data_IF_813936285327
#
_entry.id   IF_813936285327
#
_cell.length_a   1.000
_cell.length_b   1.000
_cell.length_c   1.000
_cell.angle_alpha   90.00
_cell.angle_beta   90.00
_cell.angle_gamma   90.00
#
_symmetry.space_group_name_H-M   'P 1'
#
loop_
_entity.id
_entity.type
_entity.pdbx_description
1 polymer ?
#
# COMPACT_ATOMS: atom_id res chain seq x y z
N UNK A 1 -11.49 13.87 -9.38
CA UNK A 1 -11.06 14.49 -8.30
C UNK A 1 -10.86 14.17 -7.49
N UNK A 2 -9.84 14.10 -6.66
CA UNK A 2 -9.30 14.01 -5.71
C UNK A 2 -10.49 14.45 -4.51
N UNK A 3 -10.56 13.59 -3.67
CA UNK A 3 -11.77 13.76 -2.35
C UNK A 3 -11.28 14.56 -1.31
N UNK A 4 -11.85 15.89 -1.33
CA UNK A 4 -11.66 16.52 -0.32
C UNK A 4 -11.14 15.99 1.38
N UNK A 5 -11.77 14.91 1.63
CA UNK A 5 -11.42 14.03 2.60
C UNK A 5 -9.79 13.66 2.77
N UNK A 6 -8.94 13.59 1.67
CA UNK A 6 -7.20 13.71 1.58
C UNK A 6 -7.17 14.84 2.19
N UNK A 7 -7.50 16.27 1.71
CA UNK A 7 -6.90 17.73 2.11
C UNK A 7 -6.89 17.78 3.80
N UNK A 8 -8.14 17.18 4.04
CA UNK A 8 -8.72 17.03 5.51
C UNK A 8 -7.54 16.45 6.21
N UNK A 9 -7.49 15.14 5.60
CA UNK A 9 -6.42 14.18 6.21
C UNK A 9 -4.87 14.80 6.53
N UNK A 10 -4.57 15.71 5.67
CA UNK A 10 -3.26 16.47 5.56
C UNK A 10 -3.30 17.51 6.88
N UNK A 11 -4.47 18.11 6.89
CA UNK A 11 -5.05 19.13 8.01
C UNK A 11 -4.78 20.69 7.16
N UNK A 12 -5.11 20.23 6.22
CA UNK A 12 -5.06 21.90 4.85
C UNK A 12 -6.08 22.04 3.78
N UNK A 13 -6.66 22.91 3.71
CA UNK A 13 -7.39 23.52 2.55
C UNK A 13 -7.69 22.36 1.35
N UNK A 14 -9.03 22.66 1.09
CA UNK A 14 -8.77 21.77 -0.43
C UNK A 14 -8.16 22.61 -1.31
N UNK A 15 -7.83 22.10 -2.27
CA UNK A 15 -6.99 22.44 -3.19
C UNK A 15 -5.79 23.50 -3.22
N UNK A 16 -5.03 23.09 -1.69
CA UNK A 16 -3.90 23.85 -1.50
C UNK A 16 -2.71 23.83 -2.86
N UNK A 17 -1.79 24.43 -2.76
CA UNK A 17 -0.88 24.16 -3.86
C UNK A 17 0.09 23.10 -3.52
N UNK A 18 0.98 22.70 -4.28
CA UNK A 18 2.18 21.21 -4.26
C UNK A 18 2.65 21.19 -3.29
N UNK A 19 3.26 22.61 -2.95
CA UNK A 19 4.37 22.98 -1.90
C UNK A 19 3.61 22.89 -0.33
N UNK A 20 2.43 24.33 -0.56
CA UNK A 20 1.82 22.94 0.82
C UNK A 20 1.25 21.96 0.86
N UNK A 21 0.79 21.35 0.41
CA UNK A 21 0.77 19.53 0.32
C UNK A 21 2.00 19.09 0.67
N UNK A 22 3.03 19.55 0.27
CA UNK A 22 4.43 18.65 0.85
C UNK A 22 4.83 18.99 1.93
N UNK A 23 4.67 20.67 2.51
CA UNK A 23 4.92 21.10 3.83
C UNK A 23 4.17 20.56 4.64
N UNK A 24 3.39 20.14 4.62
CA UNK A 24 1.58 19.52 5.51
C UNK A 24 2.21 18.01 5.53
N UNK A 25 2.57 17.42 4.68
CA UNK A 25 2.81 16.26 4.49
C UNK A 25 4.16 15.82 5.19
N UNK A 26 5.13 16.55 5.15
CA UNK A 26 6.76 16.31 6.10
C UNK A 26 5.81 16.80 7.71
N UNK A 27 5.63 18.02 7.88
CA UNK A 27 4.85 18.20 9.35
C UNK A 27 4.09 16.73 9.99
N UNK A 28 2.66 16.26 9.19
CA UNK A 28 2.08 15.78 9.58
C UNK A 28 3.20 13.84 9.56
N UNK A 29 3.52 13.03 8.68
CA UNK A 29 4.92 12.18 9.21
C UNK A 29 5.37 12.57 10.57
N UNK A 30 5.87 13.81 10.23
CA UNK A 30 7.36 13.88 11.60
C UNK A 30 5.49 14.12 13.18
N UNK A 31 5.07 14.34 13.15
CA UNK A 31 4.18 14.72 14.84
C UNK A 31 3.55 12.99 14.68
N UNK A 32 3.32 12.65 13.77
CA UNK A 32 2.32 11.05 13.87
C UNK A 32 3.42 10.01 13.27
N UNK A 33 4.40 9.84 13.48
CA UNK A 33 5.80 8.97 13.10
C UNK A 33 5.12 7.89 14.24
N UNK A 34 5.43 6.78 13.84
CA UNK A 34 4.75 5.55 14.77
C UNK A 34 6.14 5.74 15.93
N UNK A 35 7.21 5.97 15.78
CA UNK A 35 8.20 5.56 16.92
C UNK A 35 8.44 6.92 17.77
N UNK A 36 7.48 7.69 17.68
CA UNK A 36 7.27 8.64 18.55
C UNK A 36 6.68 8.60 19.78
N UNK A 37 5.55 7.21 19.50
CA UNK A 37 4.57 6.94 20.56
C UNK A 37 5.02 5.27 20.96
N UNK A 38 4.18 5.55 22.63
CA UNK A 38 4.81 3.41 23.17
C UNK A 38 3.95 2.69 22.50
N UNK A 39 4.65 1.37 22.28
CA UNK A 39 4.52 0.43 22.33
C UNK A 39 2.49 0.19 21.75
N UNK A 40 1.92 0.68 22.93
CA UNK A 40 0.56 0.34 23.00
C UNK A 40 -0.49 1.47 22.16
N UNK A 41 0.06 2.08 21.23
CA UNK A 41 -0.45 3.28 20.48
C UNK A 41 0.09 2.93 19.08
N UNK A 42 1.35 2.71 18.90
CA UNK A 42 1.79 1.82 17.27
C UNK A 42 0.85 1.24 16.24
N UNK A 43 0.32 0.84 16.94
CA UNK A 43 -0.79 -0.14 15.89
C UNK A 43 -1.76 1.32 15.06
N UNK A 44 -2.23 1.77 16.29
CA UNK A 44 -3.37 3.24 15.86
C UNK A 44 -2.18 4.27 14.82
N UNK A 45 -0.78 4.67 14.93
CA UNK A 45 0.01 5.61 14.79
C UNK A 45 0.01 4.80 13.37
N UNK A 46 0.38 3.85 13.08
CA UNK A 46 0.75 2.76 12.17
C UNK A 46 -0.45 3.24 11.08
N UNK A 47 -1.74 2.46 11.06
CA UNK A 47 -3.05 3.21 10.03
C UNK A 47 -2.94 4.44 10.20
N UNK A 48 -3.01 5.28 11.06
CA UNK A 48 -2.75 6.96 11.10
C UNK A 48 -1.61 7.22 9.39
N UNK A 49 -0.61 6.73 9.95
CA UNK A 49 1.10 6.42 9.13
C UNK A 49 0.15 6.36 7.48
N UNK A 50 -0.63 5.38 7.46
CA UNK A 50 -0.78 5.00 5.69
C UNK A 50 -1.51 5.76 5.46
N UNK A 51 -2.67 6.30 6.62
CA UNK A 51 -3.82 7.21 5.67
C UNK A 51 -3.24 8.50 5.26
N UNK A 52 -2.32 9.28 6.13
CA UNK A 52 -1.31 9.88 5.39
C UNK A 52 -0.64 10.13 3.97
N UNK A 53 -0.13 8.80 4.12
CA UNK A 53 0.29 8.20 3.14
C UNK A 53 -0.24 8.51 1.85
N UNK A 54 -1.65 8.15 1.75
CA UNK A 54 -2.24 7.98 1.33
C UNK A 54 -2.68 9.04 0.64
N UNK A 55 -2.87 9.96 1.16
CA UNK A 55 -3.69 11.28 0.92
C UNK A 55 -2.81 12.00 0.57
N UNK A 56 -1.17 11.91 0.92
CA UNK A 56 -0.27 12.27 -0.01
C UNK A 56 -0.35 12.05 -1.21
N UNK A 57 -0.36 10.69 -1.78
CA UNK A 57 0.35 10.13 -2.87
C UNK A 57 -1.13 10.46 -4.05
N UNK A 58 -2.47 10.35 -3.14
CA UNK A 58 -3.63 10.82 -3.99
C UNK A 58 -3.73 12.27 -4.67
N UNK A 59 -3.25 13.29 -3.61
CA UNK A 59 -2.92 14.62 -4.00
C UNK A 59 -2.06 14.60 -5.12
N UNK A 60 -1.07 14.26 -4.86
CA UNK A 60 -0.20 14.15 -6.12
C UNK A 60 -0.32 13.38 -7.48
N UNK A 61 -1.17 12.61 -6.94
CA UNK A 61 -1.02 12.01 -8.57
C UNK A 61 -1.78 12.09 -9.10
N UNK A 62 -2.88 12.85 -8.79
CA UNK A 62 -4.33 13.61 -9.38
C UNK A 62 -3.37 14.94 -10.65
N UNK A 63 -2.43 15.36 -10.14
CA UNK A 63 -1.70 16.71 -10.40
C UNK A 63 -0.31 15.95 -11.54
N UNK A 64 -0.06 15.02 -11.63
CA UNK A 64 0.82 13.96 -12.22
C UNK A 64 0.18 13.93 -13.75
N UNK A 65 0.91 14.43 -14.82
CA UNK A 65 0.88 13.58 -16.50
C UNK A 65 0.38 12.29 -16.00
N UNK A 66 -0.80 11.88 -16.75
CA UNK A 66 -1.25 10.29 -17.41
C UNK A 66 -0.07 10.00 -18.58
N UNK A 67 1.11 9.26 -18.03
CA UNK A 67 1.92 9.01 -19.49
C UNK A 67 1.08 7.73 -20.10
N UNK A 68 0.77 8.00 -21.18
CA UNK A 68 0.09 7.24 -22.07
C UNK A 68 1.03 6.00 -22.07
N UNK A 69 1.30 5.13 -21.41
CA UNK A 69 2.03 3.95 -21.45
C UNK A 69 1.64 3.31 -22.72
N UNK A 70 2.50 3.67 -23.84
CA UNK A 70 2.64 3.18 -25.39
C UNK A 70 3.10 2.12 -25.25
N UNK A 71 2.50 0.26 -25.54
CA UNK A 71 2.69 -0.65 -25.42
C UNK A 71 4.04 -1.20 -26.07
N UNK A 72 4.93 -1.28 -25.38
CA UNK A 72 6.22 -1.25 -25.66
C UNK A 72 7.26 -2.10 -24.76
N UNK A 73 6.62 -3.33 -24.51
CA UNK A 73 7.20 -4.00 -24.52
C UNK A 73 6.68 -5.81 -24.04
N UNK A 74 5.87 -5.93 -25.50
CA UNK A 74 5.39 -7.30 -25.70
C UNK A 74 6.64 -7.97 -26.64
N UNK A 75 7.50 -8.51 -25.55
CA UNK A 75 8.92 -8.93 -26.15
C UNK A 75 9.81 -10.35 -25.09
N UNK A 76 9.37 -10.44 -24.69
CA UNK A 76 10.11 -12.24 -24.42
C UNK A 76 9.49 -13.29 -25.03
N UNK A 77 9.72 -13.66 -25.60
CA UNK A 77 9.54 -15.40 -25.70
C UNK A 77 9.76 -16.43 -24.66
N UNK A 78 8.82 -17.61 -24.15
CA UNK A 78 8.89 -18.60 -23.08
C UNK A 78 10.30 -19.53 -23.61
N UNK A 79 11.12 -20.00 -21.73
CA UNK A 79 12.22 -20.99 -22.18
C UNK A 79 11.37 -21.36 -21.18
N UNK A 80 11.06 -22.99 -21.26
CA UNK A 80 11.04 -24.03 -20.64
C UNK A 80 11.99 -24.78 -19.69
N UNK A 81 11.96 -25.12 -18.31
CA UNK A 81 12.23 -26.52 -18.27
C UNK A 81 11.82 -26.63 -16.96
N UNK A 82 12.00 -27.94 -17.28
CA UNK A 82 11.07 -28.68 -15.38
C UNK A 82 11.31 -28.72 -13.93
N UNK A 83 11.82 -28.61 -12.85
CA UNK A 83 10.96 -29.55 -12.58
C UNK A 83 10.70 -29.75 -10.91
N UNK A 84 9.51 -30.67 -11.02
CA UNK A 84 9.15 -31.63 -9.39
C UNK A 84 9.34 -30.17 -8.15
N UNK A 85 7.71 -29.84 -7.33
CA UNK A 85 7.43 -30.57 -6.45
C UNK A 85 7.71 -29.41 -5.33
N UNK A 86 6.07 -29.07 -4.79
CA UNK A 86 5.19 -28.76 -3.57
C UNK A 86 4.11 -28.50 -3.75
N UNK A 87 3.01 -29.03 -2.84
CA UNK A 87 1.76 -28.95 -3.17
C UNK A 87 1.37 -27.30 -2.94
N UNK A 88 0.55 -26.69 -3.42
CA UNK A 88 -0.05 -25.47 -2.96
C UNK A 88 -0.97 -25.29 -3.93
N UNK A 89 -2.35 -25.10 -3.71
CA UNK A 89 -3.38 -25.03 -5.45
C UNK A 89 -3.21 -23.64 -4.89
N UNK A 90 -2.83 -23.42 -6.47
CA UNK A 90 -3.40 -22.70 -6.97
C UNK A 90 -3.59 -22.67 -8.68
N UNK A 91 -4.80 -22.37 -9.58
CA UNK A 91 -5.00 -21.00 -9.38
C UNK A 91 -6.20 -20.27 -9.68
N UNK A 92 -6.52 -18.50 -9.46
CA UNK A 92 -6.87 -17.66 -11.27
C UNK A 92 -7.04 -16.63 -10.88
N UNK A 93 -6.93 -15.66 -11.86
CA UNK A 93 -7.17 -14.03 -12.24
C UNK A 93 -7.16 -13.18 -11.47
N UNK A 94 -6.05 -12.16 -12.58
CA UNK A 94 -5.50 -10.87 -12.17
C UNK A 94 -6.97 -10.01 -12.19
N UNK A 95 -8.52 -10.12 -11.73
CA UNK A 95 -9.81 -8.72 -11.49
C UNK A 95 -10.12 -9.05 -10.48
N UNK A 96 -9.96 -8.45 -9.97
CA UNK A 96 -10.96 -7.76 -8.56
C UNK A 96 -10.85 -9.36 -7.24
N UNK A 97 -11.08 -8.61 -6.13
CA UNK A 97 -11.38 -9.58 -5.06
C UNK A 97 -12.99 -10.46 -5.45
N UNK A 98 -13.02 -11.09 -5.97
CA UNK A 98 -14.65 -12.08 -6.55
C UNK A 98 -15.70 -11.54 -5.10
N UNK A 99 -16.42 -11.60 -5.54
CA UNK A 99 -17.01 -11.14 -4.58
C UNK A 99 -17.35 -12.69 -3.52
N UNK A 100 -17.24 -13.55 -4.56
CA UNK A 100 -17.35 -14.79 -4.07
C UNK A 100 -16.57 -15.19 -3.10
N UNK A 101 -15.16 -14.87 -2.89
CA UNK A 101 -14.00 -15.00 -2.19
C UNK A 101 -14.44 -14.43 -1.24
N UNK A 102 -15.14 -13.51 -1.04
CA UNK A 102 -15.36 -12.28 0.48
C UNK A 102 -16.63 -12.80 1.19
N UNK A 103 -17.36 -14.02 0.17
CA UNK A 103 -18.38 -14.41 0.40
C UNK A 103 -17.90 -15.89 1.21
N UNK A 104 -16.89 -16.65 0.77
CA UNK A 104 -16.82 -17.87 0.82
C UNK A 104 -15.90 -17.96 2.65
N UNK A 105 -14.98 -16.60 2.78
CA UNK A 105 -14.52 -16.35 3.84
C UNK A 105 -15.79 -16.18 4.99
N UNK A 106 -16.71 -15.41 4.53
CA UNK A 106 -18.18 -15.08 5.56
C UNK A 106 -18.65 -16.49 5.57
N UNK A 107 -18.43 -17.91 5.13
CA UNK A 107 -19.44 -18.88 5.15
C UNK A 107 -18.66 -19.42 6.24
N UNK A 108 -18.07 -19.58 6.89
CA UNK A 108 -16.95 -19.61 8.22
C UNK A 108 -17.64 -19.12 9.39
N UNK A 109 -19.25 -19.50 9.83
CA UNK A 109 -19.51 -18.23 10.60
C UNK A 109 -19.46 -18.92 12.24
N UNK A 110 -18.35 -19.93 11.89
CA UNK A 110 -17.66 -20.70 13.43
C UNK A 110 -17.32 -20.19 14.65
N UNK A 111 -15.84 -19.46 13.75
CA UNK A 111 -14.53 -18.85 14.27
C UNK A 111 -14.34 -17.36 14.04
N UNK A 112 -15.00 -16.82 14.31
CA UNK A 112 -15.08 -15.33 13.89
C UNK A 112 -13.91 -14.52 14.13
N UNK A 113 -12.81 -14.88 14.53
CA UNK A 113 -11.30 -14.72 14.18
C UNK A 113 -10.93 -15.07 12.78
N UNK A 114 -11.29 -16.85 12.85
CA UNK A 114 -10.78 -16.92 11.59
C UNK A 114 -11.09 -16.24 10.15
N UNK A 115 -12.59 -15.90 10.25
CA UNK A 115 -13.35 -15.24 9.10
C UNK A 115 -12.58 -13.68 9.33
N UNK A 116 -12.06 -12.83 9.98
CA UNK A 116 -11.24 -12.03 10.22
C UNK A 116 -9.32 -11.93 9.97
N UNK A 117 -8.85 -13.04 10.42
CA UNK A 117 -7.72 -13.45 9.37
C UNK A 117 -8.01 -13.61 8.03
N UNK A 118 -8.68 -14.59 7.84
CA UNK A 118 -9.18 -15.06 6.00
C UNK A 118 -9.21 -13.64 5.36
N UNK A 119 -9.96 -12.70 5.81
CA UNK A 119 -10.42 -11.35 4.87
C UNK A 119 -8.64 -10.82 5.29
N UNK A 120 -7.89 -10.21 6.03
CA UNK A 120 -6.79 -9.75 6.49
C UNK A 120 -6.32 -10.78 5.45
N UNK A 121 -5.95 -11.93 5.44
CA UNK A 121 -5.15 -12.55 4.18
C UNK A 121 -5.61 -12.09 2.58
N UNK A 122 -6.89 -12.17 2.47
CA UNK A 122 -6.82 -11.93 1.14
C UNK A 122 -6.91 -10.31 0.52
N UNK A 123 -6.92 -9.22 1.40
CA UNK A 123 -5.82 -8.50 1.21
C UNK A 123 -4.49 -8.17 1.41
N UNK A 124 -4.03 -8.70 2.10
CA UNK A 124 -2.84 -8.53 2.16
C UNK A 124 -1.74 -9.48 0.96
N UNK A 125 -2.25 -10.60 0.57
CA UNK A 125 -1.88 -11.19 -0.82
C UNK A 125 -2.62 -10.31 -1.58
N UNK A 126 -3.50 -9.88 -2.05
CA UNK A 126 -3.67 -8.28 -3.21
C UNK A 126 -2.69 -7.55 -3.32
N UNK A 127 -2.70 -6.57 -1.82
CA UNK A 127 -1.43 -6.03 -1.47
C UNK A 127 0.13 -6.26 -2.15
N UNK A 128 0.38 -7.66 -1.69
CA UNK A 128 1.80 -8.05 -2.35
C UNK A 128 1.92 -8.36 -3.62
N UNK A 129 0.64 -9.02 -4.08
CA UNK A 129 0.55 -9.16 -5.99
C UNK A 129 0.57 -7.76 -6.25
N UNK A 130 0.11 -6.58 -6.06
CA UNK A 130 0.14 -5.42 -6.92
C UNK A 130 1.66 -5.15 -6.70
N UNK A 131 2.56 -5.38 -5.66
CA UNK A 131 3.95 -5.01 -5.63
C UNK A 131 4.84 -5.48 -6.11
N UNK A 132 4.70 -6.70 -6.59
CA UNK A 132 5.58 -8.16 -6.87
C UNK A 132 5.42 -8.80 -7.79
N UNK A 133 4.16 -9.23 -8.34
CA UNK A 133 3.82 -9.51 -9.62
C UNK A 133 4.34 -9.23 -10.84
N UNK A 134 3.91 -7.52 -10.91
CA UNK A 134 4.64 -6.53 -11.59
C UNK A 134 5.86 -6.12 -12.27
N UNK A 135 6.71 -7.14 -11.86
CA UNK A 135 8.39 -6.93 -11.78
C UNK A 135 9.32 -6.37 -10.67
N UNK A 136 9.19 -7.39 -9.59
CA UNK A 136 9.99 -6.80 -8.85
C UNK A 136 11.26 -6.20 -8.67
N UNK A 137 12.00 -6.14 -9.83
CA UNK A 137 13.63 -5.77 -10.31
C UNK A 137 12.97 -4.38 -10.91
N UNK A 138 12.69 -3.95 -11.63
CA UNK A 138 11.47 -2.58 -11.80
C UNK A 138 10.86 -1.71 -10.67
N UNK A 139 10.36 -2.51 -10.02
CA UNK A 139 10.07 -1.44 -8.82
C UNK A 139 10.93 -1.30 -7.87
N UNK A 140 11.74 -2.15 -7.56
CA UNK A 140 13.37 -1.82 -6.88
C UNK A 140 14.18 -0.70 -7.48
N UNK A 141 14.27 -1.09 -9.21
CA UNK A 141 15.46 -0.30 -9.86
C UNK A 141 14.83 1.08 -9.88
N UNK A 142 12.99 1.66 -10.13
CA UNK A 142 12.61 2.45 -9.95
C UNK A 142 12.78 3.48 -8.90
N UNK A 143 12.29 2.84 -7.59
CA UNK A 143 12.53 3.40 -6.36
C UNK A 143 13.60 3.57 -5.78
N UNK A 144 14.66 2.83 -6.53
CA UNK A 144 15.94 3.44 -5.90
C UNK A 144 16.67 4.47 -7.47
N UNK A 145 16.22 4.67 -8.52
CA UNK A 145 16.94 5.47 -9.81
C UNK A 145 16.07 6.43 -9.58
N UNK A 146 15.39 7.26 -8.54
CA UNK A 146 14.95 8.66 -8.73
C UNK A 146 13.51 8.71 -9.47
N UNK A 147 13.18 8.05 -10.82
CA UNK A 147 12.35 8.31 -11.67
C UNK A 147 10.93 7.71 -11.29
N UNK A 148 10.56 8.95 -10.20
CA UNK A 148 9.64 8.41 -8.91
C UNK A 148 8.36 9.71 -9.37
N UNK A 149 7.99 10.27 -10.64
CA UNK A 149 7.05 10.82 -11.02
C UNK A 149 6.45 9.78 -11.90
N UNK A 150 6.52 8.58 -12.33
CA UNK A 150 5.58 7.69 -12.77
C UNK A 150 4.43 7.01 -12.27
N UNK A 151 3.64 8.08 -12.85
CA UNK A 151 1.96 7.85 -12.73
C UNK A 151 1.38 5.97 -12.64
N UNK A 152 2.05 5.35 -13.16
CA UNK A 152 1.91 3.95 -12.95
C UNK A 152 2.27 3.51 -11.43
N UNK A 153 3.67 3.91 -11.28
CA UNK A 153 4.76 3.53 -10.03
C UNK A 153 3.61 3.92 -8.65
N UNK A 154 3.18 5.48 -8.91
CA UNK A 154 2.42 5.80 -7.87
C UNK A 154 1.10 5.14 -7.75
N UNK A 155 0.43 4.58 -8.74
CA UNK A 155 -1.01 4.15 -8.84
C UNK A 155 -0.88 2.45 -7.87
N UNK A 156 0.05 1.53 -8.66
CA UNK A 156 0.63 0.16 -8.00
C UNK A 156 0.87 0.44 -6.70
N UNK A 157 1.44 1.33 -5.95
CA UNK A 157 1.74 1.85 -4.33
C UNK A 157 0.63 2.28 -3.97
N UNK A 158 -0.11 2.71 -4.72
CA UNK A 158 -1.57 3.50 -4.03
C UNK A 158 -2.36 2.56 -3.58
N UNK A 159 -2.27 1.30 -4.97
CA UNK A 159 -3.27 0.23 -4.74
C UNK A 159 -2.87 -1.05 -3.70
N UNK A 160 -1.79 -1.01 -3.60
CA UNK A 160 -0.97 -2.04 -3.08
C UNK A 160 -1.23 -1.17 -1.57
N UNK A 161 -0.93 -0.05 -1.24
CA UNK A 161 -1.63 0.48 0.19
C UNK A 161 -2.54 0.53 0.46
N UNK A 162 -3.70 0.83 0.34
CA UNK A 162 -5.28 0.06 0.65
C UNK A 162 -5.63 -1.07 0.55
N UNK A 163 -4.43 -2.17 -0.01
CA UNK A 163 -4.98 -3.04 0.28
C UNK A 163 -4.52 -3.86 1.66
N UNK A 164 -3.13 -3.07 1.77
CA UNK A 164 -2.62 -3.11 3.25
C UNK A 164 -3.43 -2.60 4.45
N UNK A 165 -3.81 -1.40 4.37
CA UNK A 165 -4.63 -0.78 5.09
C UNK A 165 -5.78 -1.41 5.51
N UNK A 166 -6.58 -2.13 4.71
CA UNK A 166 -7.65 -3.46 4.96
C UNK A 166 -7.01 -4.71 5.82
N UNK A 167 -6.03 -4.84 4.90
CA UNK A 167 -5.13 -5.70 5.75
C UNK A 167 -5.15 -5.51 7.48
N UNK A 168 -4.37 -4.91 7.41
CA UNK A 168 -4.29 -4.42 8.80
C UNK A 168 -5.09 -4.34 9.53
N UNK A 169 -6.30 -3.51 9.28
CA UNK A 169 -7.55 -3.30 10.10
C UNK A 169 -7.77 -4.48 10.68
N UNK A 170 -8.03 -6.00 9.37
CA UNK A 170 -8.83 -6.96 10.17
C UNK A 170 -7.50 -8.27 10.74
N UNK A 171 -6.50 -7.81 10.52
CA UNK A 171 -4.93 -8.47 11.63
C UNK A 171 -5.64 -8.12 12.96
N UNK A 172 -5.64 -6.74 12.97
CA UNK A 172 -5.04 -5.87 13.99
C UNK A 172 -7.07 -6.57 15.12
N UNK A 173 -7.77 -6.73 14.50
CA UNK A 173 -9.14 -6.81 14.80
C UNK A 173 -8.80 -8.23 15.47
N UNK A 174 -7.92 -9.29 14.96
CA UNK A 174 -7.69 -10.70 15.40
C UNK A 174 -6.66 -10.38 16.73
N UNK A 175 -6.07 -9.49 16.58
CA UNK A 175 -5.18 -9.42 17.87
C UNK A 175 -5.68 -8.57 18.84
N UNK A 176 -6.57 -7.82 18.75
CA UNK A 176 -6.78 -7.04 19.84
C UNK A 176 -8.24 -7.92 20.43
N UNK A 177 -9.17 -8.57 19.64
CA UNK A 177 -10.08 -8.79 20.31
C UNK A 177 -10.24 -10.52 20.30
N UNK A 178 -9.60 -11.11 20.10
CA UNK A 178 -9.30 -12.80 20.08
C UNK A 178 -7.94 -13.21 20.37
N UNK A 179 -7.48 -12.40 21.30
CA UNK A 179 -5.91 -12.84 21.53
C UNK A 179 -5.69 -14.53 21.79
N UNK A 180 -6.58 -14.92 21.87
CA UNK A 180 -6.56 -16.47 22.76
C UNK A 180 -6.54 -17.52 21.09
N UNK A 181 -6.88 -17.10 20.06
CA UNK A 181 -6.75 -17.47 18.64
C UNK A 181 -5.58 -17.59 18.17
N UNK A 182 -5.46 -19.42 17.60
CA UNK A 182 -4.56 -19.66 17.22
C UNK A 182 -4.18 -19.01 15.62
N UNK A 183 -4.66 -18.07 15.14
CA UNK A 183 -4.34 -17.32 14.28
C UNK A 183 -3.56 -15.56 14.16
N UNK A 184 -3.15 -15.17 15.88
CA UNK A 184 -2.83 -14.34 16.37
C UNK A 184 -1.92 -14.11 16.34
N UNK A 185 -0.94 -15.16 16.48
CA UNK A 185 0.83 -15.16 15.71
C UNK A 185 1.06 -14.55 14.43
N UNK A 186 0.55 -15.36 13.48
CA UNK A 186 0.48 -15.14 12.24
C UNK A 186 -0.06 -13.97 11.60
N UNK A 187 -0.93 -13.42 12.66
CA UNK A 187 -1.76 -12.05 12.34
C UNK A 187 -0.57 -10.90 12.88
N UNK A 188 -0.19 -10.90 13.77
CA UNK A 188 1.05 -10.29 14.60
C UNK A 188 2.60 -10.73 13.00
N UNK A 189 2.44 -11.07 12.88
CA UNK A 189 4.08 -11.67 11.69
C UNK A 189 3.43 -10.76 10.62
N UNK A 190 2.13 -10.60 9.72
CA UNK A 190 1.47 -10.12 8.90
C UNK A 190 1.42 -8.51 9.25
N UNK A 191 0.87 -8.22 10.20
CA UNK A 191 0.99 -6.96 10.64
C UNK A 191 2.25 -6.25 10.44
N UNK A 192 3.38 -6.73 11.24
CA UNK A 192 4.95 -6.34 11.38
C UNK A 192 5.54 -6.41 9.78
N UNK A 193 5.04 -6.95 9.17
CA UNK A 193 5.24 -7.28 7.59
C UNK A 193 4.66 -5.70 6.69
N UNK A 194 3.48 -5.56 7.17
CA UNK A 194 3.02 -4.94 6.71
C UNK A 194 3.32 -3.16 6.78
N UNK A 195 4.02 -3.19 8.12
CA UNK A 195 4.64 -2.11 8.96
C UNK A 195 5.88 -1.33 8.16
N UNK A 196 6.53 -2.75 7.85
CA UNK A 196 7.90 -2.30 6.77
C UNK A 196 7.18 -2.00 5.21
N UNK A 197 6.32 -2.31 4.76
CA UNK A 197 5.89 -1.90 3.64
C UNK A 197 5.23 -0.57 3.69
N UNK A 198 4.79 0.28 4.98
CA UNK A 198 4.67 1.86 5.40
C UNK A 198 6.52 2.48 5.27
N UNK A 199 7.22 2.48 5.57
CA UNK A 199 8.39 2.95 6.00
C UNK A 199 8.68 2.76 4.28
N UNK A 200 8.16 1.80 2.95
CA UNK A 200 8.66 1.95 1.49
C UNK A 200 7.89 3.04 1.14
N UNK A 201 6.39 3.28 1.53
CA UNK A 201 5.31 4.09 1.30
C UNK A 201 5.89 5.54 1.72
N UNK A 202 6.49 5.55 2.55
CA UNK A 202 6.76 6.97 3.39
C UNK A 202 8.37 7.06 1.77
N UNK A 203 9.22 6.40 1.83
CA UNK A 203 10.49 6.67 1.24
C UNK A 203 10.01 7.19 -0.27
N UNK A 204 8.83 6.87 -0.94
CA UNK A 204 8.38 7.07 -2.34
C UNK A 204 7.56 8.83 -1.85
N UNK A 205 7.42 9.01 -0.80
CA UNK A 205 6.45 10.28 -0.98
C UNK A 205 7.21 11.33 -0.71
N UNK A 206 9.11 10.60 0.22
CA UNK A 206 9.88 11.44 0.27
C UNK A 206 10.75 11.78 -1.02
N UNK A 207 10.78 10.71 -1.96
CA UNK A 207 11.34 11.03 -3.10
C UNK A 207 10.69 11.61 -4.24
N UNK A 208 8.98 11.54 -4.20
CA UNK A 208 8.94 12.45 -5.38
C UNK A 208 8.24 13.78 -4.67
N UNK A 209 8.47 14.17 -3.23
CA UNK A 209 8.85 15.36 -2.77
C UNK A 209 9.87 15.95 -3.33
N UNK A 210 11.12 15.12 -3.11
CA UNK A 210 12.63 15.43 -3.99
C UNK A 210 12.20 16.06 -5.46
N UNK A 211 11.61 14.66 -6.47
CA UNK A 211 11.05 15.30 -7.58
C UNK A 211 10.46 16.35 -7.40
N UNK A 212 9.95 16.74 -7.41
CA UNK A 212 9.00 17.88 -7.83
C UNK A 212 9.23 18.98 -7.38
N UNK A 213 10.33 18.87 -5.94
CA UNK A 213 11.03 20.73 -6.20
C UNK A 213 11.84 20.41 -7.05
N UNK A 214 12.91 19.39 -7.14
CA UNK A 214 13.84 19.59 -8.48
C UNK A 214 13.23 20.47 -9.96
N UNK A 215 12.27 19.50 -10.28
CA UNK A 215 10.86 20.07 -11.41
C UNK A 215 11.05 21.69 -11.31
N UNK A 216 10.31 21.82 -10.08
CA UNK A 216 9.94 23.37 -10.08
C UNK A 216 11.23 24.45 -10.31
N UNK A 217 12.50 24.37 -9.73
CA UNK A 217 13.54 25.08 -10.02
C UNK A 217 13.90 25.23 -11.55
N UNK A 218 13.56 24.13 -12.06
CA UNK A 218 14.41 24.14 -13.40
C UNK A 218 13.55 24.57 -14.39
N UNK A 219 12.14 25.19 -13.86
CA UNK A 219 11.23 25.46 -14.60
C UNK A 219 11.01 27.11 -14.55
N UNK A 220 12.53 27.79 -13.72
CA UNK A 220 12.30 28.78 -12.91
C UNK A 220 13.42 29.83 -13.65
#
# INVERSE_FOLDING_TARGET
MVDASYYATLEIAPHSSLDQVKAAYHGAAKRYHPDLFPDSERDRRQLKMMKINEAYMRIVADRMPRETVSDQSAGDKPVGAADEGSAGAGPESAAGVSAAEIRNALAHPRDPAYTHYKLGFVFYTRGCTQLYRKDPKIVRRQLAELKTYNYYVLDLALQALLSFERAYNYFLVVVEQYPDSIWVTDARNKLRRIQRFNEIYQRICENTSRSLAARQAGTA
#
